data_IF_331742299738
#
_entry.id   IF_331742299738
#
_cell.length_a   1.000
_cell.length_b   1.000
_cell.length_c   1.000
_cell.angle_alpha   90.00
_cell.angle_beta   90.00
_cell.angle_gamma   90.00
#
_symmetry.space_group_name_H-M   'P 1'
#
loop_
_entity.id
_entity.type
_entity.pdbx_description
1 polymer ?
#
# COMPACT_ATOMS: atom_id res chain seq x y z
N UNK A 1 -12.95 -0.67 19.06
CA UNK A 1 -12.75 -0.75 17.37
C UNK A 1 -14.06 -1.44 16.88
N UNK A 2 -14.23 -0.49 15.95
CA UNK A 2 -15.68 -1.36 14.95
C UNK A 2 -16.07 -2.72 14.60
N UNK A 3 -14.69 -2.66 13.89
CA UNK A 3 -13.95 -3.88 13.46
C UNK A 3 -13.17 -4.96 13.92
N UNK A 4 -14.09 -6.42 14.28
CA UNK A 4 -14.07 -7.01 15.47
C UNK A 4 -12.66 -7.95 14.75
N UNK A 5 -12.22 -8.95 15.74
CA UNK A 5 -11.47 -9.64 15.57
C UNK A 5 -11.18 -10.61 14.52
N UNK A 6 -12.38 -11.48 14.30
CA UNK A 6 -12.94 -12.28 13.42
C UNK A 6 -13.09 -11.75 12.02
N UNK A 7 -13.61 -10.65 11.42
CA UNK A 7 -13.72 -9.55 10.59
C UNK A 7 -11.91 -9.22 9.91
N UNK A 8 -11.52 -9.40 10.82
CA UNK A 8 -9.76 -9.35 10.14
C UNK A 8 -9.58 -10.86 9.88
N UNK A 9 -9.64 -11.45 10.63
CA UNK A 9 -8.99 -12.52 9.92
C UNK A 9 -9.83 -13.47 8.42
N UNK A 10 -10.86 -13.00 8.64
CA UNK A 10 -11.60 -12.87 7.41
C UNK A 10 -10.89 -12.04 6.04
N UNK A 11 -10.35 -10.77 6.54
CA UNK A 11 -9.40 -10.39 5.53
C UNK A 11 -8.19 -10.67 5.37
N UNK A 12 -7.46 -11.44 6.29
CA UNK A 12 -6.02 -11.91 6.44
C UNK A 12 -6.13 -13.40 5.42
N UNK A 13 -7.61 -13.98 5.26
CA UNK A 13 -7.79 -15.28 4.53
C UNK A 13 -7.91 -14.69 3.04
N UNK A 14 -8.56 -13.82 2.88
CA UNK A 14 -8.82 -12.72 1.71
C UNK A 14 -7.57 -12.60 0.70
N UNK A 15 -6.64 -11.88 2.08
CA UNK A 15 -5.48 -11.89 0.93
C UNK A 15 -4.23 -13.15 0.55
N UNK A 16 -4.15 -14.06 1.77
CA UNK A 16 -3.75 -15.31 1.48
C UNK A 16 -4.40 -15.98 0.86
N UNK A 17 -5.45 -16.26 0.18
CA UNK A 17 -5.96 -16.60 -0.74
C UNK A 17 -5.71 -15.82 -2.03
N UNK A 18 -5.33 -14.67 -2.17
CA UNK A 18 -5.15 -14.05 -3.26
C UNK A 18 -3.93 -14.38 -3.89
N UNK A 19 -2.41 -13.96 -2.45
CA UNK A 19 -1.00 -14.39 -2.71
C UNK A 19 -0.86 -15.87 -3.13
N UNK A 20 -2.05 -16.94 -3.19
CA UNK A 20 -1.63 -18.37 -4.02
C UNK A 20 -2.22 -18.49 -4.77
N UNK A 21 -3.09 -17.47 -5.24
CA UNK A 21 -3.82 -17.69 -6.61
C UNK A 21 -2.96 -17.58 -7.68
N UNK A 22 -1.83 -15.83 -6.84
CA UNK A 22 -1.03 -15.28 -7.83
C UNK A 22 0.37 -16.09 -8.08
N UNK A 23 0.64 -16.81 -6.39
CA UNK A 23 1.74 -17.34 -6.59
C UNK A 23 1.92 -18.78 -7.39
N UNK A 24 1.00 -18.91 -8.26
CA UNK A 24 0.70 -20.06 -9.43
C UNK A 24 1.31 -19.36 -10.31
N UNK A 25 1.19 -18.47 -10.28
CA UNK A 25 2.07 -17.37 -11.82
C UNK A 25 3.34 -16.67 -11.51
N UNK A 26 3.96 -17.11 -10.24
CA UNK A 26 5.59 -16.49 -10.02
C UNK A 26 6.45 -17.14 -11.23
N UNK A 27 6.88 -15.96 -11.93
CA UNK A 27 8.08 -16.47 -12.81
C UNK A 27 7.51 -16.91 -14.17
N UNK A 28 6.43 -16.77 -14.35
CA UNK A 28 5.75 -17.25 -15.72
C UNK A 28 6.05 -15.41 -17.11
N UNK A 29 6.42 -14.94 -16.58
CA UNK A 29 6.52 -13.63 -17.13
C UNK A 29 4.95 -13.08 -17.64
N UNK A 30 3.87 -13.41 -17.19
CA UNK A 30 2.54 -12.91 -17.33
C UNK A 30 1.88 -12.13 -16.00
N UNK A 31 1.53 -10.77 -15.88
CA UNK A 31 1.45 -10.41 -15.33
C UNK A 31 0.07 -10.37 -15.01
N UNK A 32 -0.58 -10.08 -16.30
CA UNK A 32 -2.10 -10.09 -16.32
C UNK A 32 -2.98 -11.65 -15.82
N UNK A 33 -2.38 -12.80 -15.88
CA UNK A 33 -2.97 -13.86 -15.30
C UNK A 33 -2.58 -13.67 -13.93
N UNK A 34 -1.40 -13.71 -13.68
CA UNK A 34 -1.20 -13.46 -11.82
C UNK A 34 -1.97 -12.38 -11.01
N UNK A 35 -2.29 -11.05 -11.62
CA UNK A 35 -3.65 -10.45 -11.57
C UNK A 35 -4.89 -10.60 -11.51
N UNK A 36 -5.51 -11.16 -12.88
CA UNK A 36 -6.95 -11.70 -12.87
C UNK A 36 -7.22 -13.17 -11.67
N UNK A 37 -6.61 -13.73 -11.83
CA UNK A 37 -6.14 -14.78 -10.48
C UNK A 37 -6.58 -14.31 -8.86
N UNK A 38 -5.75 -13.40 -8.86
CA UNK A 38 -5.95 -12.62 -7.75
C UNK A 38 -7.05 -11.87 -7.01
N UNK A 39 -7.55 -11.14 -8.16
CA UNK A 39 -8.77 -10.75 -8.37
C UNK A 39 -10.26 -11.01 -7.83
N UNK A 40 -10.06 -12.21 -8.90
CA UNK A 40 -11.09 -13.30 -8.90
C UNK A 40 -11.19 -13.73 -7.80
N UNK A 41 -10.63 -14.65 -7.13
CA UNK A 41 -10.85 -14.95 -5.79
C UNK A 41 -10.82 -13.87 -4.72
N UNK A 42 -10.21 -12.82 -4.36
CA UNK A 42 -10.83 -11.82 -3.82
C UNK A 42 -12.07 -11.40 -4.01
N UNK A 43 -12.51 -11.46 -4.78
CA UNK A 43 -14.22 -10.62 -5.28
C UNK A 43 -15.16 -11.62 -4.36
N UNK A 44 -14.61 -13.42 -4.69
CA UNK A 44 -15.63 -13.83 -4.30
C UNK A 44 -15.65 -14.22 -2.97
N UNK A 45 -14.18 -14.16 -2.29
CA UNK A 45 -14.57 -14.48 -0.70
C UNK A 45 -15.27 -13.17 -0.21
N UNK A 46 -14.52 -11.75 -0.71
CA UNK A 46 -15.22 -10.95 0.16
C UNK A 46 -16.81 -10.95 -0.13
N UNK A 47 -17.36 -11.51 -1.21
CA UNK A 47 -19.07 -11.62 -1.58
C UNK A 47 -19.42 -12.51 -0.99
N UNK A 48 -18.66 -13.16 0.48
CA UNK A 48 -19.20 -14.43 1.21
C UNK A 48 -19.10 -13.29 2.75
N UNK A 49 -19.06 -12.59 2.91
CA UNK A 49 -19.16 -11.86 3.76
C UNK A 49 -19.63 -10.99 4.39
N UNK A 50 -20.46 -11.04 5.76
CA UNK A 50 -21.65 -9.84 6.10
C UNK A 50 -21.16 -9.23 6.24
N UNK A 51 -20.70 -8.11 5.15
CA UNK A 51 -21.10 -6.85 5.09
C UNK A 51 -21.72 -6.17 4.15
N UNK A 52 -22.24 -4.83 4.30
CA UNK A 52 -22.19 -3.52 3.22
C UNK A 52 -20.86 -3.20 2.77
N UNK A 53 -19.76 -3.59 1.98
CA UNK A 53 -18.84 -3.09 1.49
C UNK A 53 -18.77 -2.81 -0.07
N UNK A 54 -17.77 -1.51 0.26
CA UNK A 54 -17.84 -0.76 -0.97
C UNK A 54 -16.00 -0.49 -1.34
N UNK A 55 -16.02 -0.63 -2.64
CA UNK A 55 -14.28 -0.69 -3.18
C UNK A 55 -14.20 1.26 -3.37
N UNK A 56 -13.67 1.74 -2.35
CA UNK A 56 -12.83 3.17 -2.96
C UNK A 56 -11.51 2.95 -3.75
N UNK A 57 -11.07 1.82 -3.76
CA UNK A 57 -9.86 1.65 -4.30
C UNK A 57 -9.33 0.45 -4.61
N UNK A 58 -9.30 0.60 -6.06
CA UNK A 58 -9.52 -0.96 -6.73
C UNK A 58 -8.81 -0.98 -8.33
N UNK A 59 -9.02 -1.99 -8.48
CA UNK A 59 -8.60 -2.43 -10.25
C UNK A 59 -9.63 -1.87 -11.18
N UNK A 60 -9.55 -0.64 -12.03
CA UNK A 60 -9.89 -0.57 -13.26
C UNK A 60 -11.19 0.72 -12.88
N UNK A 61 -11.60 1.32 -13.76
CA UNK A 61 -12.66 2.24 -13.36
C UNK A 61 -14.18 1.61 -13.80
N UNK A 62 -15.20 2.30 -13.33
CA UNK A 62 -16.31 2.21 -13.21
C UNK A 62 -16.51 1.39 -14.62
N UNK A 63 -17.99 0.52 -14.43
CA UNK A 63 -18.03 -0.31 -15.82
C UNK A 63 -17.05 -1.15 -16.64
N UNK A 64 -15.79 -1.50 -15.89
CA UNK A 64 -14.61 -2.72 -17.02
C UNK A 64 -14.67 -3.47 -15.85
N UNK A 65 -16.00 -4.45 -16.15
CA UNK A 65 -16.02 -6.09 -15.38
C UNK A 65 -15.05 -7.16 -15.96
N UNK A 66 -14.37 -7.84 -15.01
CA UNK A 66 -14.95 -8.41 -14.21
C UNK A 66 -13.48 -8.23 -13.30
N UNK A 67 -13.20 -6.51 -12.72
CA UNK A 67 -12.15 -6.21 -11.61
C UNK A 67 -13.03 -5.40 -10.51
N UNK A 68 -12.10 -5.63 -9.80
CA UNK A 68 -12.63 -4.96 -8.18
C UNK A 68 -12.44 -3.15 -8.37
N UNK A 69 -13.50 -3.01 -8.89
CA UNK A 69 -13.85 -1.31 -9.86
C UNK A 69 -14.17 -0.48 -8.88
N UNK A 70 -14.05 0.08 -8.63
CA UNK A 70 -13.89 1.84 -7.69
C UNK A 70 -15.75 1.91 -7.88
N UNK A 71 -16.54 1.59 -6.43
CA UNK A 71 -17.89 1.89 -6.36
C UNK A 71 -18.45 0.15 -6.30
N UNK A 72 -17.93 -0.44 -7.03
CA UNK A 72 -18.18 -1.86 -6.66
C UNK A 72 -18.79 -2.13 -5.23
N UNK A 73 -19.92 -2.88 -4.75
CA UNK A 73 -20.45 -3.32 -3.46
C UNK A 73 -19.98 -4.56 -3.59
N UNK A 74 -19.85 -5.29 -2.67
CA UNK A 74 -19.44 -6.54 -2.23
C UNK A 74 -19.62 -7.04 -0.74
N UNK A 75 -19.70 -8.62 -0.40
CA UNK A 75 -20.58 -9.01 0.68
C UNK A 75 -22.25 -8.71 0.47
N UNK A 76 -22.65 -9.15 1.58
CA UNK A 76 -24.22 -9.78 1.52
C UNK A 76 -25.23 -7.99 1.72
N UNK A 77 -24.55 -7.10 1.91
CA UNK A 77 -24.73 -5.96 1.59
C UNK A 77 -25.96 -5.93 3.01
N UNK A 78 -25.31 -6.18 4.18
CA UNK A 78 -26.11 -5.86 5.16
C UNK A 78 -24.87 -6.72 6.36
N UNK A 79 -24.89 -6.22 7.48
CA UNK A 79 -23.86 -5.95 8.71
C UNK A 79 -23.50 -4.38 8.63
N UNK A 80 -21.99 -4.50 9.00
CA UNK A 80 -21.00 -3.23 8.87
C UNK A 80 -21.17 -2.42 7.78
N UNK A 81 -21.12 -1.00 7.35
CA UNK A 81 -20.80 -0.31 5.81
C UNK A 81 -19.58 0.10 6.26
N UNK A 82 -18.68 -0.54 4.95
CA UNK A 82 -17.20 -0.12 5.35
C UNK A 82 -16.64 -0.05 3.93
N UNK A 83 -15.59 0.70 3.70
CA UNK A 83 -14.69 1.03 2.54
C UNK A 83 -13.36 0.20 2.45
N UNK A 84 -13.67 -0.37 1.52
CA UNK A 84 -12.29 -1.08 1.24
C UNK A 84 -11.57 -0.89 -0.21
N UNK A 85 -10.32 -0.88 -0.10
CA UNK A 85 -9.10 -0.45 -0.87
C UNK A 85 -8.25 -1.45 -1.04
N UNK A 86 -8.03 -2.10 -2.49
CA UNK A 86 -7.43 -3.25 -2.93
C UNK A 86 -6.34 -2.92 -3.86
N UNK A 87 -5.48 -3.57 -3.79
CA UNK A 87 -4.25 -3.96 -4.49
C UNK A 87 -3.96 -5.37 -4.73
N UNK A 88 -4.50 -6.65 -5.26
CA UNK A 88 -4.79 -7.91 -5.61
C UNK A 88 -3.20 -8.23 -5.58
N UNK A 89 -2.33 -7.58 -6.89
CA UNK A 89 -0.85 -7.97 -6.75
C UNK A 89 -0.22 -6.50 -6.92
N UNK A 90 0.48 -5.82 -5.73
CA UNK A 90 0.94 -5.06 -5.90
C UNK A 90 2.59 -5.53 -5.92
N UNK A 91 2.52 -4.99 -7.26
CA UNK A 91 4.12 -5.32 -7.43
C UNK A 91 4.32 -6.45 -8.28
N UNK A 92 3.56 -6.28 -9.40
CA UNK A 92 3.30 -6.82 -10.55
C UNK A 92 4.53 -7.58 -11.16
N UNK A 93 5.24 -6.85 -11.29
CA UNK A 93 6.78 -6.99 -11.90
C UNK A 93 7.44 -8.07 -11.39
N UNK A 94 7.39 -7.86 -10.11
CA UNK A 94 8.25 -8.89 -8.78
C UNK A 94 7.80 -10.08 -9.30
N UNK A 95 6.66 -10.61 -9.09
CA UNK A 95 5.36 -11.59 -9.01
C UNK A 95 6.07 -12.48 -10.80
N UNK A 96 5.99 -11.68 -11.80
CA UNK A 96 5.98 -11.99 -12.91
C UNK A 96 7.53 -12.32 -13.27
N UNK A 97 8.50 -11.89 -12.82
CA UNK A 97 9.90 -12.28 -12.69
C UNK A 97 10.82 -12.91 -11.71
N UNK A 98 9.81 -13.67 -10.48
CA UNK A 98 10.27 -14.26 -9.81
C UNK A 98 11.08 -13.45 -8.74
N UNK A 99 10.65 -11.96 -8.56
CA UNK A 99 11.48 -11.42 -8.19
C UNK A 99 11.13 -11.25 -6.35
N UNK A 100 11.71 -10.78 -5.29
CA UNK A 100 11.64 -10.57 -4.31
C UNK A 100 10.56 -8.96 -4.35
N UNK A 101 9.18 -9.20 -3.29
CA UNK A 101 8.05 -7.46 -3.01
C UNK A 101 6.86 -7.67 -3.25
N UNK A 102 6.58 -8.91 -4.17
CA UNK A 102 5.37 -9.36 -4.30
C UNK A 102 4.09 -9.37 -3.30
N UNK A 103 3.10 -8.75 -3.03
CA UNK A 103 2.47 -8.57 -2.14
C UNK A 103 0.87 -8.91 -2.71
N UNK A 104 -0.03 -9.24 -1.81
CA UNK A 104 -1.55 -9.19 -2.15
C UNK A 104 -1.88 -7.64 -0.91
N UNK A 105 -2.74 -7.21 -1.01
CA UNK A 105 -3.16 -6.39 -0.48
C UNK A 105 -4.72 -5.78 -0.61
N UNK A 106 -4.94 -5.49 1.12
CA UNK A 106 -6.10 -4.72 1.78
C UNK A 106 -6.20 -4.14 2.30
N UNK A 107 -7.30 -2.88 2.52
CA UNK A 107 -7.25 -2.06 3.57
C UNK A 107 -8.46 -1.81 3.60
N UNK A 108 -9.39 -1.42 5.41
CA UNK A 108 -10.32 -1.75 5.16
C UNK A 108 -10.87 -0.63 6.14
N UNK A 109 -11.72 0.86 6.47
CA UNK A 109 -12.12 1.29 7.03
C UNK A 109 -13.65 1.30 7.28
N UNK A 110 -14.37 1.70 8.37
CA UNK A 110 -16.04 2.30 8.24
C UNK A 110 -16.07 3.25 6.87
N UNK A 111 -17.49 3.07 6.87
CA UNK A 111 -17.79 3.80 5.87
C UNK A 111 -17.39 5.42 5.56
N UNK A 112 -16.78 5.76 4.39
CA UNK A 112 -16.29 7.22 4.24
C UNK A 112 -14.92 7.67 5.42
N UNK A 113 -14.38 6.76 5.36
CA UNK A 113 -12.93 6.86 6.09
C UNK A 113 -11.56 6.44 5.43
N UNK A 114 -11.69 5.86 4.54
CA UNK A 114 -10.67 5.75 3.47
C UNK A 114 -10.74 7.10 2.57
N UNK A 115 -9.90 7.64 2.36
CA UNK A 115 -9.81 8.81 0.96
C UNK A 115 -10.42 8.08 -0.31
N UNK A 116 -11.23 8.26 -1.52
CA UNK A 116 -11.55 7.95 -2.77
C UNK A 116 -10.39 8.83 -3.57
N UNK A 117 -9.47 8.07 -3.38
CA UNK A 117 -8.29 8.70 -4.88
C UNK A 117 -8.55 8.42 -6.38
N UNK A 118 -8.39 8.92 -7.02
CA UNK A 118 -8.35 8.94 -8.13
C UNK A 118 -7.26 8.36 -9.06
N UNK A 119 -7.14 7.92 -9.94
CA UNK A 119 -6.24 6.51 -10.52
C UNK A 119 -5.28 7.70 -11.48
N UNK A 120 -4.32 8.12 -10.42
CA UNK A 120 -3.50 9.24 -10.96
C UNK A 120 -2.18 9.64 -10.41
N UNK A 121 -0.77 10.07 -10.18
CA UNK A 121 0.16 9.88 -9.52
C UNK A 121 -0.06 10.65 -8.38
N UNK A 122 0.50 10.71 -7.23
CA UNK A 122 0.76 10.73 -6.09
C UNK A 122 2.36 11.60 -5.46
N UNK A 123 2.53 12.35 -5.40
CA UNK A 123 3.58 13.06 -4.74
C UNK A 123 3.62 12.63 -3.48
N UNK A 124 4.42 11.35 -2.73
CA UNK A 124 4.28 11.14 -1.50
C UNK A 124 5.85 11.55 -0.82
N UNK A 125 5.64 11.54 0.58
CA UNK A 125 6.80 11.54 1.66
C UNK A 125 6.38 10.73 2.61
N UNK A 126 7.00 9.81 3.56
CA UNK A 126 6.82 9.53 5.01
C UNK A 126 8.01 9.13 5.86
N UNK A 127 7.96 9.14 7.12
CA UNK A 127 9.15 9.33 7.68
C UNK A 127 8.47 8.59 9.43
N UNK A 128 9.29 8.29 9.91
CA UNK A 128 9.06 7.45 11.22
C UNK A 128 8.28 8.35 12.51
N UNK A 129 7.31 7.76 13.04
CA UNK A 129 6.66 8.23 14.24
C UNK A 129 8.47 8.92 15.18
N UNK A 130 9.14 8.43 14.99
CA UNK A 130 9.93 9.04 15.72
C UNK A 130 11.42 10.11 15.67
N UNK A 131 10.72 10.64 14.00
CA UNK A 131 11.27 11.86 13.97
C UNK A 131 9.97 12.98 14.14
N UNK A 132 10.63 14.07 14.66
CA UNK A 132 9.36 14.99 14.67
C UNK A 132 8.38 15.36 13.37
N UNK A 133 7.30 14.87 13.06
CA UNK A 133 6.30 15.30 11.75
C UNK A 133 6.78 16.69 11.50
N UNK A 134 6.93 17.54 12.45
CA UNK A 134 7.92 18.92 11.12
C UNK A 134 8.97 19.13 10.24
N UNK A 135 9.68 17.65 10.52
CA UNK A 135 10.96 17.59 10.03
C UNK A 135 10.93 17.81 8.69
N UNK A 136 9.92 17.02 8.00
CA UNK A 136 9.31 17.19 6.68
C UNK A 136 8.38 17.45 6.31
N UNK A 137 8.06 18.04 4.77
CA UNK A 137 7.14 18.65 4.53
C UNK A 137 7.28 18.77 2.57
N UNK A 138 6.30 18.30 2.13
CA UNK A 138 6.17 18.05 0.55
C UNK A 138 6.75 19.84 -0.12
N UNK A 139 6.70 20.67 0.46
CA UNK A 139 6.50 22.12 0.34
C UNK A 139 8.24 22.21 0.51
N UNK A 140 9.34 21.63 0.89
CA UNK A 140 10.64 21.73 1.34
C UNK A 140 11.35 21.10 0.37
N UNK A 141 12.61 21.65 0.45
CA UNK A 141 12.91 21.29 -0.65
C UNK A 141 13.78 19.50 -0.09
N UNK A 142 14.08 19.64 -1.43
CA UNK A 142 14.72 17.21 -1.29
C UNK A 142 15.75 18.19 -0.02
N UNK A 143 16.79 18.59 -0.27
CA UNK A 143 17.68 18.90 0.86
C UNK A 143 17.40 19.67 2.14
N UNK A 144 16.60 20.06 1.95
CA UNK A 144 15.79 20.63 3.43
C UNK A 144 15.47 19.80 4.46
N UNK A 145 14.38 18.58 4.20
CA UNK A 145 13.50 17.60 4.39
C UNK A 145 15.29 16.42 4.75
N UNK A 146 16.19 16.06 4.06
CA UNK A 146 17.31 15.64 4.52
C UNK A 146 18.38 16.07 5.53
N UNK A 147 18.52 17.30 5.27
CA UNK A 147 18.86 17.79 6.55
C UNK A 147 18.30 18.06 7.76
N UNK A 148 17.21 18.34 7.84
CA UNK A 148 16.00 18.09 9.32
C UNK A 148 15.97 16.83 10.06
N UNK A 149 16.01 16.00 8.89
CA UNK A 149 15.94 14.31 9.33
C UNK A 149 17.36 13.84 9.77
N UNK A 150 18.32 14.18 9.43
CA UNK A 150 19.96 14.16 9.80
C UNK A 150 20.00 14.82 11.33
N UNK A 151 19.84 15.95 11.71
CA UNK A 151 19.22 16.57 12.61
C UNK A 151 18.77 16.22 14.04
N UNK A 152 17.73 15.71 13.40
CA UNK A 152 16.62 15.16 14.33
C UNK A 152 16.95 13.53 14.57
N UNK A 153 17.73 12.98 13.71
CA UNK A 153 18.00 12.21 14.43
C UNK A 153 19.57 11.99 14.74
N UNK A 154 19.92 12.78 14.76
CA UNK A 154 21.61 13.36 15.37
C UNK A 154 22.64 12.46 14.39
N UNK A 155 22.30 11.94 12.99
CA UNK A 155 22.94 11.51 12.18
C UNK A 155 23.86 12.62 11.28
N UNK A 156 24.98 12.09 11.11
CA UNK A 156 25.57 12.23 9.44
C UNK A 156 24.59 12.62 8.55
N UNK A 157 24.39 13.41 7.24
CA UNK A 157 23.68 13.23 6.43
C UNK A 157 24.01 12.18 5.10
N UNK A 158 25.44 11.73 5.58
CA UNK A 158 25.33 10.74 4.40
C UNK A 158 25.24 9.04 5.00
N UNK A 159 24.51 9.27 6.64
CA UNK A 159 24.03 7.54 7.00
C UNK A 159 22.84 8.08 6.67
N UNK A 160 22.07 9.28 6.37
CA UNK A 160 20.68 9.23 6.18
C UNK A 160 20.01 8.32 4.97
N UNK A 161 19.05 7.16 5.24
CA UNK A 161 18.34 6.09 4.01
C UNK A 161 17.61 6.85 3.69
N UNK A 162 17.45 7.13 2.22
CA UNK A 162 16.35 7.57 1.64
C UNK A 162 15.87 6.37 0.48
N UNK A 163 14.56 5.58 0.86
CA UNK A 163 13.78 4.96 0.00
C UNK A 163 13.12 5.33 -1.24
N UNK A 164 13.24 4.71 -2.44
CA UNK A 164 12.46 5.79 -3.50
C UNK A 164 12.40 4.47 -4.53
N UNK A 165 11.47 4.75 -5.27
CA UNK A 165 11.02 3.76 -7.00
C UNK A 165 12.30 4.49 -7.43
N UNK A 166 12.60 3.13 -8.17
CA UNK A 166 13.80 3.42 -9.65
C UNK A 166 12.96 3.67 -10.97
N UNK A 167 12.46 4.95 -11.05
CA UNK A 167 11.82 5.47 -12.58
C UNK A 167 12.54 6.50 -12.68
N UNK A 168 12.29 6.57 -14.12
CA UNK A 168 12.92 7.66 -14.85
C UNK A 168 12.28 9.23 -14.53
N UNK A 169 11.36 9.08 -13.66
CA UNK A 169 10.69 10.06 -12.86
C UNK A 169 11.07 10.77 -11.69
N UNK A 170 11.82 9.99 -11.32
CA UNK A 170 12.65 10.09 -9.86
C UNK A 170 14.06 10.57 -10.50
N UNK A 171 14.55 10.45 -11.40
CA UNK A 171 15.98 11.02 -12.02
C UNK A 171 16.53 12.22 -10.83
N UNK A 172 15.79 12.96 -10.70
CA UNK A 172 16.16 14.54 -10.55
C UNK A 172 16.04 14.30 -8.91
N UNK A 173 15.32 13.58 -8.24
CA UNK A 173 15.03 13.38 -6.91
C UNK A 173 16.54 12.49 -6.45
N UNK A 174 16.48 10.95 -7.46
CA UNK A 174 17.58 10.61 -6.86
C UNK A 174 19.11 10.78 -7.14
N UNK A 175 18.89 11.97 -8.16
CA UNK A 175 20.52 12.37 -8.67
C UNK A 175 20.64 13.56 -7.54
N UNK A 176 19.76 14.34 -6.96
CA UNK A 176 19.73 15.49 -5.69
C UNK A 176 20.40 14.71 -4.40
N UNK A 177 19.94 13.70 -4.30
CA UNK A 177 19.90 12.45 -2.88
C UNK A 177 21.18 11.96 -3.13
N UNK A 178 21.70 12.02 -4.33
CA UNK A 178 23.14 11.37 -4.64
C UNK A 178 24.57 12.40 -4.53
N UNK A 179 23.76 13.82 -4.98
CA UNK A 179 24.66 14.82 -4.75
C UNK A 179 24.71 15.12 -2.99
N UNK A 180 24.13 14.76 -1.97
CA UNK A 180 23.89 14.94 -1.26
C UNK A 180 24.78 13.99 -0.18
N UNK A 181 25.35 12.91 -0.85
CA UNK A 181 25.39 11.36 -0.42
C UNK A 181 24.75 10.84 0.70
N UNK A 182 23.27 10.52 0.47
CA UNK A 182 22.81 10.04 1.35
C UNK A 182 22.66 8.16 0.47
N UNK A 183 22.48 7.79 1.80
CA UNK A 183 22.50 6.24 1.06
C UNK A 183 21.16 6.43 0.52
N UNK A 184 21.25 5.54 -0.49
CA UNK A 184 19.75 5.14 -1.59
C UNK A 184 19.37 3.68 -0.90
N UNK A 185 17.92 3.37 -0.56
CA UNK A 185 17.08 1.76 -1.24
C UNK A 185 16.74 2.08 -2.37
N UNK A 186 17.05 1.74 -3.38
CA UNK A 186 16.43 2.09 -4.52
C UNK A 186 15.38 0.50 -4.49
N UNK A 187 14.40 0.57 -5.02
CA UNK A 187 13.01 -0.22 -5.31
C UNK A 187 12.59 -0.43 -6.67
N UNK A 188 12.77 -1.19 -7.54
CA UNK A 188 12.35 -1.79 -9.15
C UNK A 188 10.51 -1.41 -9.24
N UNK A 189 9.98 -2.08 -8.20
CA UNK A 189 8.57 -1.82 -8.00
C UNK A 189 8.24 -1.55 -6.34
N UNK A 190 6.58 -1.74 -6.06
CA UNK A 190 6.41 -2.18 -5.06
C UNK A 190 6.71 -0.35 -3.48
N UNK A 191 5.21 0.25 -4.40
CA UNK A 191 5.32 1.69 -3.49
C UNK A 191 4.86 1.72 -2.53
N UNK A 192 3.73 0.82 -1.80
CA UNK A 192 3.03 0.37 -0.50
C UNK A 192 4.65 -0.15 0.20
N UNK A 193 4.90 -1.15 -0.27
CA UNK A 193 6.57 -1.92 0.86
C UNK A 193 7.11 -0.86 0.96
N UNK A 194 7.21 0.05 -0.04
CA UNK A 194 8.84 0.68 -0.25
C UNK A 194 8.33 1.82 0.97
N UNK A 195 7.39 2.75 1.30
CA UNK A 195 6.57 3.60 1.89
C UNK A 195 6.84 3.08 3.64
N UNK A 196 6.28 1.26 3.81
CA UNK A 196 6.39 0.83 4.94
C UNK A 196 7.36 0.04 5.59
N UNK A 197 8.45 0.46 4.92
CA UNK A 197 10.24 0.47 5.49
C UNK A 197 10.43 1.27 6.57
N UNK A 198 9.72 2.33 6.29
CA UNK A 198 9.19 3.52 7.82
C UNK A 198 9.34 3.15 9.17
N UNK A 199 8.31 2.16 9.01
CA UNK A 199 7.40 2.02 9.97
C UNK A 199 8.33 1.17 11.20
N UNK A 200 9.68 1.02 11.25
CA UNK A 200 10.34 0.12 12.25
C UNK A 200 12.04 0.16 11.24
N UNK A 201 12.99 0.51 12.18
CA UNK A 201 14.49 1.08 12.78
C UNK A 201 14.81 -0.13 12.08
N UNK A 202 14.67 -1.40 12.00
CA UNK A 202 15.43 -2.71 11.69
C UNK A 202 15.22 -2.28 9.84
N UNK A 203 14.79 -1.50 8.86
CA UNK A 203 14.83 -1.69 7.66
C UNK A 203 15.51 -0.94 6.98
N UNK A 204 16.35 -0.27 8.61
CA UNK A 204 16.74 0.98 7.97
C UNK A 204 16.81 1.99 6.79
N UNK A 205 15.38 2.49 7.07
CA UNK A 205 15.04 3.86 6.24
C UNK A 205 14.20 4.73 7.33
N UNK A 206 15.27 5.68 7.05
CA UNK A 206 14.83 7.01 7.59
C UNK A 206 13.46 7.84 6.88
N UNK A 207 13.71 7.98 5.54
CA UNK A 207 12.51 8.64 4.96
C UNK A 207 12.15 7.46 3.62
N UNK A 208 10.61 7.93 3.18
CA UNK A 208 10.18 7.08 2.07
C UNK A 208 9.88 8.23 1.01
N UNK A 209 10.36 8.76 -0.14
CA UNK A 209 9.65 10.00 -1.07
C UNK A 209 9.49 9.26 -2.42
N UNK A 210 8.92 10.31 -3.19
CA UNK A 210 8.68 10.14 -4.97
C UNK A 210 7.43 9.73 -5.19
N UNK A 211 7.09 9.81 -6.34
CA UNK A 211 6.31 9.90 -7.13
C UNK A 211 5.34 8.54 -6.82
N UNK A 212 4.32 7.87 -6.93
CA UNK A 212 3.77 6.65 -7.61
C UNK A 212 2.25 6.88 -7.48
N UNK A 213 1.35 6.19 -7.44
CA UNK A 213 -0.19 5.83 -7.70
C UNK A 213 -0.44 6.46 -6.42
N UNK A 214 -2.08 7.28 -6.69
CA UNK A 214 -2.19 7.65 -5.66
C UNK A 214 -3.37 6.63 -4.97
N UNK A 215 -3.59 5.85 -5.69
CA UNK A 215 -4.65 4.78 -5.09
C UNK A 215 -3.43 3.93 -3.84
N UNK A 216 -2.25 3.50 -4.03
CA UNK A 216 -1.30 3.17 -3.58
C UNK A 216 -0.78 3.65 -2.17
N UNK A 217 -0.82 4.64 -2.52
CA UNK A 217 -1.32 6.15 -1.32
C UNK A 217 -1.53 6.24 -0.31
N UNK A 218 -3.01 5.99 -0.31
CA UNK A 218 -4.36 5.54 0.31
C UNK A 218 -3.84 4.52 1.19
N UNK A 219 -3.26 3.04 0.66
CA UNK A 219 -2.96 1.82 0.84
C UNK A 219 -2.17 2.15 2.09
N UNK A 220 -0.64 2.23 1.27
CA UNK A 220 0.09 2.80 2.35
C UNK A 220 -0.14 3.55 3.89
N UNK A 221 -0.99 4.33 3.48
CA UNK A 221 -1.18 5.49 4.93
C UNK A 221 -2.07 5.18 5.53
N UNK A 222 -2.91 4.08 5.17
CA UNK A 222 -3.46 2.84 6.23
C UNK A 222 -2.63 2.26 7.01
N UNK A 223 -1.46 1.34 6.06
CA UNK A 223 -0.66 0.49 7.58
C UNK A 223 0.10 1.92 8.23
N UNK A 224 0.71 3.19 7.55
CA UNK A 224 1.35 4.09 8.28
C UNK A 224 0.81 4.10 9.50
N UNK A 225 -1.11 4.72 8.97
CA UNK A 225 -1.63 5.16 10.32
C UNK A 225 -1.80 4.61 11.59
N UNK A 226 -1.27 3.11 11.37
CA UNK A 226 -1.27 2.30 12.83
C UNK A 226 -0.39 2.67 13.56
N UNK A 227 1.22 3.14 13.04
CA UNK A 227 2.63 2.88 13.36
C UNK A 227 2.40 4.35 14.10
N UNK A 228 1.51 5.90 13.61
CA UNK A 228 1.50 6.66 14.09
C UNK A 228 2.83 7.44 13.46
N UNK A 229 3.49 7.03 12.56
CA UNK A 229 3.32 7.71 11.47
C UNK A 229 3.27 8.72 10.82
N UNK A 230 4.73 9.86 10.30
CA UNK A 230 4.00 11.04 9.16
C UNK A 230 4.10 10.41 7.77
N UNK A 231 2.69 11.14 7.19
CA UNK A 231 2.23 10.70 5.64
C UNK A 231 2.17 12.10 4.94
N UNK A 232 2.06 12.45 4.01
CA UNK A 232 1.89 13.39 3.35
C UNK A 232 1.48 13.13 1.85
N UNK A 233 0.71 13.26 0.75
CA UNK A 233 0.27 13.27 -0.24
C UNK A 233 0.02 14.29 -1.00
N UNK A 234 0.30 14.48 -2.42
CA UNK A 234 -0.38 15.47 -3.19
C UNK A 234 -0.73 15.00 -4.64
N UNK A 235 -1.48 14.72 -5.18
CA UNK A 235 -2.16 14.47 -6.29
C UNK A 235 -1.36 15.12 -7.67
N UNK A 236 -1.25 14.61 -8.21
CA UNK A 236 -0.58 15.16 -9.83
C UNK A 236 -1.70 14.69 -11.01
N UNK A 237 -2.34 15.96 -11.29
CA UNK A 237 -3.11 15.72 -12.82
C UNK A 237 -2.46 16.38 -13.82
N UNK A 238 -1.74 15.22 -15.16
CA UNK A 238 -1.14 15.59 -16.06
C UNK A 238 -2.20 15.75 -17.02
N UNK A 239 -3.45 15.77 -16.95
CA UNK A 239 -4.20 15.67 -18.11
C UNK A 239 -6.23 16.38 -17.87
N UNK A 240 -6.43 17.00 -18.89
CA UNK A 240 -7.97 17.75 -18.42
C UNK A 240 -8.51 16.24 -17.78
N UNK A 241 -8.63 15.21 -18.61
CA UNK A 241 -9.42 14.21 -17.67
C UNK A 241 -8.99 13.95 -16.13
N UNK A 242 -8.31 13.95 -15.62
CA UNK A 242 -7.70 13.17 -14.47
C UNK A 242 -8.54 14.80 -13.78
N UNK A 243 -8.11 16.28 -13.96
CA UNK A 243 -8.72 17.25 -13.54
C UNK A 243 -10.12 17.03 -13.02
N UNK A 244 -11.20 16.55 -14.37
CA UNK A 244 -12.44 16.32 -14.66
C UNK A 244 -12.86 15.23 -13.52
N UNK A 245 -12.06 14.26 -13.56
CA UNK A 245 -12.27 12.90 -12.65
C UNK A 245 -12.72 13.29 -11.42
N UNK A 246 -10.92 14.04 -10.90
CA UNK A 246 -10.81 14.78 -9.70
C UNK A 246 -11.90 15.41 -8.77
N UNK A 247 -12.68 15.85 -9.49
CA UNK A 247 -13.93 17.34 -9.30
C UNK A 247 -14.67 16.31 -9.31
N UNK A 248 -14.86 15.34 -10.03
CA UNK A 248 -16.42 14.46 -9.93
C UNK A 248 -16.37 13.67 -8.54
N UNK A 249 -14.99 13.49 -8.24
CA UNK A 249 -14.46 12.83 -6.76
C UNK A 249 -14.66 13.57 -5.77
N UNK A 250 -15.02 14.53 -6.12
CA UNK A 250 -15.17 15.72 -4.79
C UNK A 250 -13.79 16.48 -4.34
N UNK A 251 -12.77 16.26 -5.22
CA UNK A 251 -11.49 16.98 -5.20
C UNK A 251 -11.57 18.43 -5.87
N UNK A 252 -11.39 19.44 -4.84
CA UNK A 252 -11.87 21.05 -4.99
C UNK A 252 -10.44 21.55 -5.48
N UNK A 253 -9.52 21.70 -4.27
CA UNK A 253 -8.34 22.31 -4.64
C UNK A 253 -6.70 20.87 -4.86
N UNK A 254 -6.98 21.12 -6.29
CA UNK A 254 -5.92 20.55 -7.00
C UNK A 254 -4.51 20.24 -6.58
N UNK A 255 -4.30 21.14 -6.01
CA UNK A 255 -2.55 21.86 -5.37
C UNK A 255 -2.70 20.75 -3.99
N UNK A 256 -3.81 20.49 -2.95
CA UNK A 256 -3.87 20.11 -1.91
C UNK A 256 -2.64 19.27 -1.90
N UNK A 257 -2.41 19.20 -0.46
CA UNK A 257 -1.80 18.62 0.50
C UNK A 257 -2.01 17.85 0.55
N UNK A 258 -2.58 16.56 1.93
CA UNK A 258 -3.29 15.73 1.92
C UNK A 258 -2.14 15.36 3.41
N UNK A 259 -2.62 15.50 4.64
CA UNK A 259 -2.36 14.83 5.79
C UNK A 259 -3.20 13.63 6.13
N UNK A 260 -2.01 12.17 6.65
CA UNK A 260 -2.30 10.87 7.09
C UNK A 260 -3.69 10.92 7.58
N UNK A 261 -4.30 12.07 8.70
CA UNK A 261 -5.65 11.90 9.29
C UNK A 261 -6.84 12.87 8.20
N UNK A 262 -6.37 13.09 6.92
CA UNK A 262 -7.05 13.55 6.07
C UNK A 262 -7.32 12.36 5.02
N UNK A 263 -6.31 11.53 4.80
CA UNK A 263 -6.48 10.00 4.07
C UNK A 263 -7.07 9.50 4.47
N UNK A 264 -7.19 8.85 6.19
CA UNK A 264 -7.12 7.99 6.70
C UNK A 264 -8.38 9.00 7.84
N UNK A 265 -9.24 8.70 8.06
CA UNK A 265 -10.66 9.23 9.02
C UNK A 265 -11.23 7.66 10.07
N UNK A 266 -10.31 8.16 11.11
CA UNK A 266 -10.59 7.47 12.32
C UNK A 266 -9.42 5.61 12.25
N UNK A 267 -10.41 4.62 12.33
CA UNK A 267 -9.87 3.16 12.43
C UNK A 267 -9.58 2.80 11.28
N UNK A 268 -8.31 2.16 10.55
CA UNK A 268 -8.67 1.52 9.60
C UNK A 268 -7.95 0.42 9.87
N UNK A 269 -7.81 -0.64 8.89
CA UNK A 269 -7.16 -2.28 9.30
C UNK A 269 -6.66 -2.40 7.79
N UNK A 270 -5.52 -2.63 7.75
CA UNK A 270 -4.14 -3.03 6.74
C UNK A 270 -3.98 -4.44 6.64
N UNK A 271 -4.16 -5.24 5.95
CA UNK A 271 -3.44 -5.85 5.74
C UNK A 271 -2.65 -6.80 4.71
N UNK A 272 -1.39 -6.98 4.28
CA UNK A 272 -0.37 -7.62 3.43
C UNK A 272 -0.15 -8.96 3.24
N UNK A 273 -0.08 -10.02 2.33
CA UNK A 273 0.13 -11.30 2.26
C UNK A 273 1.32 -11.45 1.54
N UNK A 274 2.49 -11.67 1.18
CA UNK A 274 3.62 -12.24 0.66
C UNK A 274 3.15 -13.26 -0.45
N UNK A 275 2.93 -12.51 -1.44
CA UNK A 275 2.82 -13.46 -2.87
C UNK A 275 4.86 -14.17 -3.02
N UNK A 276 5.67 -13.08 -3.18
CA UNK A 276 7.47 -13.41 -3.29
C UNK A 276 7.89 -13.05 -1.52
N UNK A 277 9.20 -13.08 -1.37
CA UNK A 277 9.44 -13.11 -0.40
C UNK A 277 10.05 -11.26 0.04
N UNK A 278 9.87 -10.49 0.63
CA UNK A 278 9.64 -9.30 0.78
C UNK A 278 10.76 -9.12 2.33
N UNK A 279 11.25 -7.30 2.27
CA UNK A 279 11.27 -6.69 3.71
C UNK A 279 10.31 -7.16 4.77
N UNK A 280 9.09 -7.41 4.58
CA UNK A 280 8.17 -7.07 5.74
C UNK A 280 7.43 -8.25 5.85
N UNK A 281 7.00 -9.69 4.96
CA UNK A 281 6.80 -10.98 5.00
C UNK A 281 7.10 -11.74 3.77
N UNK A 282 7.48 -13.04 4.48
CA UNK A 282 7.78 -13.99 3.63
C UNK A 282 6.63 -14.29 2.75
N UNK A 283 7.12 -14.60 1.28
CA UNK A 283 6.45 -15.23 -0.19
C UNK A 283 5.70 -16.40 0.54
N UNK A 284 4.33 -16.57 -0.43
CA UNK A 284 3.74 -18.34 -0.49
C UNK A 284 5.19 -19.38 -0.75
N UNK A 285 4.97 -20.20 0.02
CA UNK A 285 5.67 -21.43 0.36
C UNK A 285 4.85 -22.93 0.31
N UNK A 286 5.62 -23.96 -0.35
CA UNK A 286 4.95 -25.71 -0.29
C UNK A 286 5.13 -26.25 0.86
N UNK A 287 4.71 -26.65 1.73
CA UNK A 287 5.42 -27.77 2.67
C UNK A 287 4.05 -28.49 2.93
N UNK A 288 4.42 -30.16 2.98
CA UNK A 288 3.66 -31.34 3.19
C UNK A 288 2.53 -31.38 1.99
N UNK A 289 2.18 -30.70 0.63
CA UNK A 289 1.29 -30.67 0.01
C UNK A 289 0.42 -29.41 0.39
N UNK A 290 0.69 -28.41 1.46
CA UNK A 290 0.11 -27.69 1.57
C UNK A 290 0.94 -26.23 1.39
N UNK A 291 -0.15 -25.17 1.01
CA UNK A 291 0.55 -23.75 0.92
C UNK A 291 0.53 -22.97 2.63
N UNK A 292 1.52 -22.60 2.60
CA UNK A 292 2.06 -21.40 3.68
C UNK A 292 2.11 -20.44 3.41
N UNK A 293 1.73 -19.11 3.67
CA UNK A 293 1.63 -17.54 3.91
C UNK A 293 2.13 -16.71 5.27
N UNK A 294 2.25 -16.22 4.67
CA UNK A 294 2.77 -15.41 5.88
C UNK A 294 1.68 -13.45 5.61
N UNK A 295 1.18 -12.95 6.37
CA UNK A 295 0.51 -11.86 6.42
C UNK A 295 1.10 -10.54 7.47
N UNK A 296 0.76 -9.96 6.86
CA UNK A 296 1.44 -8.31 7.94
C UNK A 296 -0.28 -7.91 8.23
N UNK A 297 -0.22 -7.53 9.31
CA UNK A 297 -1.84 -6.90 9.66
C UNK A 297 -1.65 -5.89 10.15
N UNK A 298 -2.20 -4.58 10.52
CA UNK A 298 -1.59 -3.76 10.91
C UNK A 298 -3.45 -2.90 11.81
N UNK A 299 -3.58 -2.67 12.56
CA UNK A 299 -4.77 -1.46 13.19
C UNK A 299 -3.99 -0.58 14.11
N UNK A 300 -5.19 0.09 14.36
CA UNK A 300 -4.67 1.65 14.86
C UNK A 300 -4.33 1.00 16.35
N UNK A 301 -3.18 1.45 17.35
CA UNK A 301 -2.63 0.93 18.24
C UNK A 301 -2.10 -0.11 18.49
N UNK A 302 -2.44 -1.39 17.19
CA UNK A 302 -1.73 -2.40 17.58
C UNK A 302 -0.40 -2.60 16.57
N UNK A 303 0.82 -2.85 16.98
CA UNK A 303 1.98 -3.40 16.65
C UNK A 303 1.79 -4.30 15.81
N UNK A 304 2.74 -4.47 14.67
CA UNK A 304 2.58 -5.41 13.21
C UNK A 304 2.50 -6.71 13.90
N UNK A 305 1.60 -7.38 13.76
CA UNK A 305 1.37 -8.69 14.07
C UNK A 305 1.42 -9.40 12.56
N UNK A 306 2.26 -10.89 12.76
CA UNK A 306 2.36 -11.49 11.89
C UNK A 306 1.29 -12.92 11.88
N UNK A 307 0.80 -12.80 11.08
CA UNK A 307 -0.10 -13.80 11.35
C UNK A 307 0.58 -15.45 10.06
N UNK A 308 0.73 -16.50 10.33
CA UNK A 308 0.78 -17.45 9.30
C UNK A 308 -0.29 -18.27 9.44
N UNK A 309 -0.54 -18.74 8.11
CA UNK A 309 -1.76 -19.64 7.47
C UNK A 309 -1.09 -20.72 6.76
N UNK A 310 -1.98 -21.70 6.56
CA UNK A 310 -1.97 -22.90 6.37
C UNK A 310 -2.97 -23.08 5.02
N UNK A 311 -3.14 -23.73 4.38
CA UNK A 311 -3.91 -23.75 3.06
C UNK A 311 -3.82 -25.63 2.71
N UNK A 312 -4.89 -26.28 2.50
CA UNK A 312 -5.09 -27.44 1.63
C UNK A 312 -4.66 -26.64 -0.06
N UNK A 313 -3.34 -27.51 -0.79
CA UNK A 313 -3.04 -27.81 -2.02
C UNK A 313 -4.32 -28.42 -2.64
N UNK A 314 -5.33 -27.99 -2.74
CA UNK A 314 -6.26 -28.63 -4.03
C UNK A 314 -5.56 -29.12 -5.27
N UNK A 315 -5.54 -30.73 -5.87
CA UNK A 315 -5.07 -30.94 -7.10
C UNK A 315 -6.25 -30.15 -7.75
#
# INVERSE_FOLDING_TARGET
MLINKDLINSFVNITSKAAIEAFKFVGMKNKIMADKAAVDIMREELNKLDIDGKIVIGEGELDEAPMLYIGEKLGSGKGMSIDIAVDPVEGTNFVANNLPGGLSVIAIAERDHLFNAPETYMDKIAINKNIPSDAVDLDNSIRDNILNIAEARNKDVSKVRACILDRPRHKRIIDELSDLKVKLKLLSDGDIAGALLVTDDKYDVDIFLGIGGGPEGVLAASALDAFGCKFQGRFIFETEEDIKRAKTMGIKDLNKKYELNEIIKGESVFCATGITNSDLVKGVTTVNNEFVTESFVTYKNSFKNVINNTYPKLD
#
